data_IF_773198626728
#
_entry.id   IF_773198626728
#
_cell.length_a   1.000
_cell.length_b   1.000
_cell.length_c   1.000
_cell.angle_alpha   90.00
_cell.angle_beta   90.00
_cell.angle_gamma   90.00
#
_symmetry.space_group_name_H-M   'P 1'
#
loop_
_entity.id
_entity.type
_entity.pdbx_description
1 polymer ?
#
# COMPACT_ATOMS: atom_id res chain seq x y z
N UNK A 1 20.20 58.60 4.42
CA UNK A 1 18.69 59.56 3.71
C UNK A 1 18.86 59.08 2.67
N UNK A 2 18.22 57.85 2.45
CA UNK A 2 17.38 57.65 0.95
C UNK A 2 16.64 57.13 0.95
N UNK A 3 15.20 57.87 0.48
CA UNK A 3 13.64 56.89 0.30
C UNK A 3 13.47 56.27 -0.27
N UNK A 4 12.38 54.74 -0.15
CA UNK A 4 11.84 53.75 -0.92
C UNK A 4 10.74 54.48 -2.09
N UNK A 5 10.44 53.90 -2.83
CA UNK A 5 9.04 54.33 -3.06
C UNK A 5 8.11 53.31 -2.95
N UNK A 6 6.09 54.33 -2.87
CA UNK A 6 5.59 53.23 -2.50
C UNK A 6 4.80 53.00 -3.32
N UNK A 7 4.77 51.62 -4.34
CA UNK A 7 3.47 51.68 -5.76
C UNK A 7 2.62 51.51 -5.22
N UNK A 8 1.42 51.87 -5.48
CA UNK A 8 -0.20 52.44 -5.66
C UNK A 8 -0.82 50.79 -6.09
N UNK A 9 -1.95 50.75 -5.11
CA UNK A 9 -3.19 49.94 -5.49
C UNK A 9 -3.57 50.92 -6.78
N UNK A 10 -4.56 50.12 -7.67
CA UNK A 10 -5.16 50.20 -8.55
C UNK A 10 -6.59 49.29 -8.14
N UNK A 11 -7.70 50.38 -7.14
CA UNK A 11 -9.19 50.01 -7.97
C UNK A 11 -9.73 49.84 -8.76
N UNK A 12 -10.21 48.57 -9.23
CA UNK A 12 -11.03 48.76 -10.13
C UNK A 12 -12.83 48.62 -9.85
N UNK A 13 -13.12 49.76 -10.38
CA UNK A 13 -14.72 49.45 -10.01
C UNK A 13 -15.62 49.31 -10.84
N UNK A 14 -16.49 48.24 -10.49
CA UNK A 14 -17.20 47.48 -11.42
C UNK A 14 -18.84 48.62 -11.47
N UNK A 15 -19.76 48.99 -12.57
CA UNK A 15 -20.42 49.63 -12.32
C UNK A 15 -21.73 49.05 -12.60
N UNK A 16 -22.21 48.79 -11.70
CA UNK A 16 -23.80 48.67 -11.79
C UNK A 16 -24.49 49.33 -12.87
N UNK A 17 -25.22 48.47 -14.18
CA UNK A 17 -26.04 48.69 -14.77
C UNK A 17 -27.25 48.51 -14.95
N UNK A 18 -28.29 48.80 -14.18
CA UNK A 18 -29.52 48.88 -14.12
C UNK A 18 -30.88 49.04 -15.14
N UNK A 19 -31.21 48.31 -15.79
CA UNK A 19 -31.96 48.29 -16.84
C UNK A 19 -33.29 47.62 -16.57
N UNK A 20 -34.79 48.17 -17.06
CA UNK A 20 -35.41 48.43 -16.51
C UNK A 20 -36.82 47.26 -16.72
N UNK A 21 -37.70 46.93 -16.06
CA UNK A 21 -39.00 46.03 -16.48
C UNK A 21 -39.81 45.56 -17.59
N UNK A 22 -39.84 44.87 -17.76
CA UNK A 22 -40.90 43.92 -19.03
C UNK A 22 -42.06 42.80 -18.70
N UNK A 23 -42.93 43.18 -18.12
CA UNK A 23 -44.08 41.98 -17.90
C UNK A 23 -44.30 41.98 -18.74
N UNK A 24 -43.98 40.56 -19.43
CA UNK A 24 -45.00 39.44 -20.22
C UNK A 24 -45.24 38.28 -19.05
N UNK A 25 -46.33 37.85 -19.05
CA UNK A 25 -46.34 36.67 -18.50
C UNK A 25 -46.67 35.21 -19.68
N UNK A 26 -45.81 34.27 -19.57
CA UNK A 26 -46.16 32.97 -20.02
C UNK A 26 -46.15 32.03 -18.81
N UNK A 27 -47.04 31.37 -18.44
CA UNK A 27 -47.23 30.49 -17.33
C UNK A 27 -46.47 29.35 -18.08
N UNK A 28 -44.97 29.32 -18.30
CA UNK A 28 -44.39 27.89 -18.37
C UNK A 28 -44.31 26.66 -17.43
N UNK A 29 -45.25 26.18 -17.28
CA UNK A 29 -45.13 24.88 -16.32
C UNK A 29 -43.64 24.12 -16.12
N UNK A 30 -42.58 24.81 -15.19
CA UNK A 30 -41.80 23.87 -15.09
C UNK A 30 -42.29 22.41 -14.91
N UNK A 31 -41.83 21.81 -15.91
CA UNK A 31 -41.52 20.36 -15.97
C UNK A 31 -40.87 20.00 -14.42
N UNK A 32 -41.26 19.01 -13.80
CA UNK A 32 -39.69 18.23 -12.70
C UNK A 32 -39.19 17.84 -13.51
N UNK A 33 -38.13 18.52 -13.69
CA UNK A 33 -36.56 17.67 -14.14
C UNK A 33 -35.95 16.85 -13.62
N UNK A 34 -36.10 15.90 -14.75
CA UNK A 34 -35.86 14.72 -14.60
C UNK A 34 -34.58 14.67 -12.85
N UNK A 35 -34.76 13.67 -12.51
CA UNK A 35 -33.88 13.51 -10.98
C UNK A 35 -31.82 13.36 -11.73
N UNK A 36 -31.36 14.55 -11.09
CA UNK A 36 -30.12 14.01 -11.33
C UNK A 36 -29.80 12.71 -11.06
N UNK A 37 -29.08 11.19 -12.09
CA UNK A 37 -28.39 10.92 -11.43
C UNK A 37 -27.69 10.40 -10.02
N UNK A 38 -28.70 9.02 -9.20
CA UNK A 38 -27.74 9.17 -8.35
C UNK A 38 -27.25 7.83 -7.82
N UNK A 39 -26.08 7.70 -7.10
CA UNK A 39 -25.87 6.40 -6.80
C UNK A 39 -26.86 5.60 -6.88
N UNK A 40 -27.20 5.48 -5.92
CA UNK A 40 -28.77 4.56 -5.20
C UNK A 40 -29.61 4.58 -6.38
N UNK A 41 -30.14 5.49 -7.34
CA UNK A 41 -30.95 5.36 -8.29
C UNK A 41 -30.49 4.20 -9.24
N UNK A 42 -29.01 4.13 -9.49
CA UNK A 42 -28.47 2.96 -10.28
C UNK A 42 -28.38 1.83 -9.38
N UNK A 43 -27.72 1.64 -8.24
CA UNK A 43 -28.13 0.70 -7.42
C UNK A 43 -29.38 0.10 -7.43
N UNK A 44 -30.64 0.77 -7.28
CA UNK A 44 -31.93 0.08 -7.21
C UNK A 44 -32.29 -0.27 -8.93
N UNK A 45 -32.20 -0.03 -9.83
CA UNK A 45 -32.43 -0.16 -11.13
C UNK A 45 -31.66 -1.58 -11.47
N UNK A 46 -30.34 -2.06 -10.40
CA UNK A 46 -29.82 -3.33 -10.88
C UNK A 46 -29.92 -4.15 -9.60
N UNK A 47 -31.01 -3.60 -9.02
CA UNK A 47 -31.79 -4.35 -7.73
C UNK A 47 -30.66 -4.88 -6.44
N UNK A 48 -30.01 -3.60 -6.02
CA UNK A 48 -29.30 -3.69 -4.48
C UNK A 48 -29.81 -2.51 -3.97
N UNK A 49 -29.66 -2.32 -2.50
CA UNK A 49 -30.38 -1.40 -2.04
C UNK A 49 -29.31 -0.61 -1.27
N UNK A 50 -30.13 0.65 -0.71
CA UNK A 50 -28.76 1.66 -0.60
C UNK A 50 -27.96 1.37 0.35
N UNK A 51 -28.05 0.53 1.54
CA UNK A 51 -26.64 0.15 2.41
C UNK A 51 -25.57 -0.57 1.16
N UNK A 52 -25.87 -1.55 0.39
CA UNK A 52 -25.14 -2.35 -0.55
C UNK A 52 -24.32 -1.55 -1.52
N UNK A 53 -25.01 -0.39 -1.83
CA UNK A 53 -24.39 0.60 -2.46
C UNK A 53 -23.28 1.36 -1.99
N UNK A 54 -23.73 1.75 -0.56
CA UNK A 54 -22.69 2.61 0.22
C UNK A 54 -21.99 1.42 0.38
N UNK A 55 -22.06 0.43 0.52
CA UNK A 55 -20.76 -0.40 0.98
C UNK A 55 -19.90 -0.71 -0.28
N UNK A 56 -20.38 -1.35 -1.31
CA UNK A 56 -19.59 -1.17 -2.57
C UNK A 56 -19.05 0.50 -2.98
N UNK A 57 -19.38 1.59 -3.01
CA UNK A 57 -18.54 3.12 -3.28
C UNK A 57 -17.56 3.30 -1.75
N UNK A 58 -17.60 2.53 -0.89
CA UNK A 58 -16.37 2.70 0.38
C UNK A 58 -15.25 1.74 -0.39
N UNK A 59 -15.01 1.09 -1.04
CA UNK A 59 -13.97 0.25 -1.47
C UNK A 59 -13.48 0.70 -3.08
N UNK A 60 -13.37 1.97 -2.97
CA UNK A 60 -12.64 2.90 -4.13
C UNK A 60 -13.20 4.61 -3.48
N UNK A 61 -12.55 5.36 -4.41
CA UNK A 61 -12.09 5.05 -5.99
C UNK A 61 -11.01 4.40 -6.26
N UNK A 62 -10.47 3.91 -7.24
CA UNK A 62 -8.99 3.32 -7.77
C UNK A 62 -8.49 3.75 -8.95
N UNK A 63 -6.90 3.91 -9.08
CA UNK A 63 -6.58 3.87 -7.88
C UNK A 63 -6.12 5.18 -6.65
N UNK A 64 -5.74 4.61 -5.83
CA UNK A 64 -5.55 5.64 -4.44
C UNK A 64 -4.27 6.24 -5.07
N UNK A 65 -4.64 7.99 -4.80
CA UNK A 65 -3.23 8.92 -5.28
C UNK A 65 -2.31 8.63 -4.07
N UNK A 66 -0.83 8.44 -5.18
CA UNK A 66 0.37 8.46 -4.67
C UNK A 66 0.52 9.59 -3.39
N UNK A 67 1.22 9.09 -2.41
CA UNK A 67 1.25 9.68 -1.13
C UNK A 67 2.57 9.10 -0.81
N UNK A 68 3.90 10.06 -0.47
CA UNK A 68 5.40 9.42 -0.32
C UNK A 68 5.15 9.15 1.16
N UNK A 69 5.54 8.44 1.49
CA UNK A 69 6.10 8.01 3.35
C UNK A 69 7.15 9.00 3.66
N UNK A 70 6.53 9.40 4.91
CA UNK A 70 6.91 11.04 5.18
C UNK A 70 8.80 10.25 5.96
N UNK A 71 9.02 9.12 6.17
CA UNK A 71 9.72 8.12 6.94
C UNK A 71 10.77 7.88 6.09
N UNK A 72 10.10 7.58 4.66
CA UNK A 72 11.30 7.50 3.72
C UNK A 72 11.87 9.01 2.55
N UNK A 73 12.56 9.74 2.76
CA UNK A 73 13.05 10.33 1.80
C UNK A 73 12.97 9.99 0.31
N UNK A 74 13.39 9.09 0.32
CA UNK A 74 13.46 8.64 -1.27
C UNK A 74 12.01 7.97 -2.14
N UNK A 75 10.86 8.10 -1.13
CA UNK A 75 9.63 7.65 -1.51
C UNK A 75 9.11 8.92 -2.64
N UNK A 76 8.88 8.27 -3.46
CA UNK A 76 8.82 8.90 -4.45
C UNK A 76 9.89 10.20 -5.94
N UNK A 77 10.96 9.95 -5.01
CA UNK A 77 12.02 10.20 -5.84
C UNK A 77 12.71 9.37 -6.87
N UNK A 78 12.72 10.31 -7.95
CA UNK A 78 12.86 8.98 -9.52
C UNK A 78 14.29 8.16 -9.40
N UNK A 79 15.04 8.65 -9.03
CA UNK A 79 16.24 8.15 -9.28
C UNK A 79 16.47 7.00 -8.35
N UNK A 80 15.31 7.20 -7.05
CA UNK A 80 15.89 6.18 -5.92
C UNK A 80 14.54 5.01 -6.47
N UNK A 81 13.54 5.18 -6.78
CA UNK A 81 13.09 4.90 -7.38
C UNK A 81 13.16 3.66 -8.94
N UNK A 82 14.48 4.26 -9.48
CA UNK A 82 15.16 3.24 -10.80
C UNK A 82 16.69 2.80 -9.67
N UNK A 83 16.90 3.29 -8.87
CA UNK A 83 18.05 2.66 -8.58
C UNK A 83 17.02 1.35 -7.68
N UNK A 84 16.46 1.25 -6.87
CA UNK A 84 15.21 -0.12 -5.99
C UNK A 84 14.69 -0.99 -7.28
N UNK A 85 14.85 -0.35 -8.61
CA UNK A 85 13.94 -0.97 -9.76
C UNK A 85 15.45 -2.30 -10.33
N UNK A 86 16.51 -1.52 -10.32
CA UNK A 86 17.94 -2.39 -10.54
C UNK A 86 18.04 -3.49 -9.41
N UNK A 87 18.28 -2.28 -8.47
CA UNK A 87 18.46 -3.83 -7.08
C UNK A 87 17.39 -4.43 -6.95
N UNK A 88 16.02 -4.81 -7.09
CA UNK A 88 15.09 -5.73 -7.30
C UNK A 88 15.95 -6.95 -7.65
N UNK A 89 16.30 -6.76 -8.78
CA UNK A 89 16.66 -7.90 -9.87
C UNK A 89 18.10 -8.24 -9.40
N UNK A 90 18.44 -7.43 -8.51
CA UNK A 90 20.25 -7.57 -8.72
C UNK A 90 20.60 -9.24 -7.50
N UNK A 91 21.12 -9.89 -7.84
CA UNK A 91 21.73 -10.96 -7.42
C UNK A 91 23.11 -10.66 -6.15
N UNK A 92 23.85 -9.19 -6.66
CA UNK A 92 24.60 -9.39 -5.79
C UNK A 92 24.16 -8.71 -4.50
N UNK A 93 23.16 -8.30 -4.44
CA UNK A 93 22.31 -8.18 -3.11
C UNK A 93 22.80 -9.16 -1.99
N UNK A 94 22.71 -10.29 -2.66
CA UNK A 94 22.57 -11.70 -1.88
C UNK A 94 24.29 -12.17 -0.95
N UNK A 95 24.12 -12.84 0.06
CA UNK A 95 25.95 -13.32 0.29
C UNK A 95 26.57 -14.19 -0.94
N UNK A 96 25.85 -14.89 -1.57
CA UNK A 96 25.96 -15.86 -2.51
C UNK A 96 25.84 -15.42 -4.03
N UNK A 97 25.92 -14.37 -3.89
CA UNK A 97 25.58 -13.79 -5.07
C UNK A 97 24.55 -14.44 -6.20
N UNK A 98 23.32 -15.25 -5.84
CA UNK A 98 22.20 -15.84 -6.41
C UNK A 98 20.98 -15.66 -5.96
N UNK A 99 20.96 -14.75 -5.31
CA UNK A 99 19.59 -14.49 -5.10
C UNK A 99 19.03 -12.89 -5.19
N UNK A 100 18.11 -12.23 -5.59
CA UNK A 100 17.17 -11.00 -5.40
C UNK A 100 15.96 -10.85 -5.24
N UNK A 101 15.38 -9.87 -4.76
CA UNK A 101 14.54 -9.78 -4.35
C UNK A 101 13.11 -10.15 -5.20
N UNK A 102 13.68 -10.29 -6.39
CA UNK A 102 12.84 -10.97 -7.70
C UNK A 102 12.30 -12.43 -7.68
N UNK A 103 13.74 -13.01 -6.68
CA UNK A 103 13.69 -14.55 -6.60
C UNK A 103 12.55 -15.39 -5.64
N UNK A 104 11.97 -14.49 -5.00
CA UNK A 104 10.54 -14.66 -4.13
C UNK A 104 9.63 -13.85 -4.50
N UNK A 105 9.77 -12.98 -4.95
CA UNK A 105 8.38 -11.70 -5.66
C UNK A 105 8.70 -11.60 -6.94
N UNK A 106 7.79 -12.57 -7.90
CA UNK A 106 7.75 -13.10 -9.24
C UNK A 106 7.21 -12.02 -9.94
N UNK A 107 6.76 -10.98 -10.77
CA UNK A 107 6.22 -10.03 -11.41
C UNK A 107 5.04 -10.75 -11.88
N UNK A 108 5.43 -12.27 -12.42
CA UNK A 108 3.91 -13.12 -13.30
C UNK A 108 3.00 -13.34 -11.91
N UNK A 109 3.76 -13.62 -10.62
CA UNK A 109 2.71 -13.88 -9.97
C UNK A 109 1.65 -13.14 -8.39
N UNK A 110 1.98 -12.23 -9.15
CA UNK A 110 1.44 -10.98 -8.60
C UNK A 110 3.04 -10.56 -7.42
N UNK A 111 3.91 -10.69 -7.64
CA UNK A 111 4.85 -10.72 -6.86
C UNK A 111 5.32 -11.16 -5.70
N UNK A 112 4.76 -12.43 -5.09
CA UNK A 112 4.21 -13.51 -4.88
C UNK A 112 5.15 -14.67 -5.67
N UNK A 113 5.90 -15.89 -4.61
CA UNK A 113 6.84 -17.15 -5.38
C UNK A 113 5.86 -18.09 -5.78
N UNK A 114 4.59 -18.08 -5.48
CA UNK A 114 4.26 -19.84 -5.87
C UNK A 114 4.07 -20.51 -4.96
N UNK A 115 4.62 -20.84 -4.47
CA UNK A 115 5.18 -21.72 -2.60
C UNK A 115 4.10 -21.29 -1.85
N UNK A 116 4.00 -22.40 -0.83
CA UNK A 116 3.41 -22.27 0.57
C UNK A 116 4.03 -21.79 1.62
N UNK A 117 5.69 -21.50 1.57
CA UNK A 117 6.50 -21.25 2.27
C UNK A 117 7.84 -20.97 1.27
N UNK A 118 8.44 -19.69 1.16
CA UNK A 118 9.93 -19.81 0.43
C UNK A 118 10.69 -20.55 0.85
N UNK A 119 11.63 -20.55 -0.18
CA UNK A 119 12.53 -21.33 0.09
C UNK A 119 14.02 -20.68 0.90
N UNK A 120 14.54 -21.16 2.04
CA UNK A 120 15.77 -20.04 2.22
C UNK A 120 17.45 -20.76 1.70
N UNK A 121 18.85 -20.13 1.19
CA UNK A 121 19.83 -20.14 1.07
C UNK A 121 19.75 -21.97 0.81
N UNK A 122 19.39 -22.40 1.96
CA UNK A 122 19.77 -24.00 1.80
C UNK A 122 18.61 -24.95 1.16
N UNK A 123 17.45 -24.44 0.96
CA UNK A 123 16.31 -24.81 0.45
C UNK A 123 15.36 -25.41 1.28
N UNK A 124 16.18 -25.18 2.34
CA UNK A 124 14.62 -25.44 3.39
C UNK A 124 13.45 -24.15 3.30
N UNK A 125 12.52 -24.95 4.28
CA UNK A 125 11.12 -23.71 3.66
C UNK A 125 11.31 -22.48 4.75
N UNK A 126 11.38 -21.25 4.30
CA UNK A 126 11.22 -19.99 5.59
C UNK A 126 9.72 -20.54 6.79
N UNK A 127 9.34 -19.18 7.12
CA UNK A 127 8.46 -19.63 8.15
C UNK A 127 7.35 -19.52 8.05
N UNK A 128 7.04 -18.49 6.81
CA UNK A 128 5.55 -17.85 6.09
C UNK A 128 5.71 -17.91 4.68
N UNK A 129 4.64 -17.77 4.03
CA UNK A 129 4.80 -17.34 2.77
C UNK A 129 4.87 -15.92 1.92
N UNK A 130 5.40 -16.16 1.49
CA UNK A 130 5.93 -14.98 0.24
C UNK A 130 4.69 -13.99 -0.18
N UNK A 131 4.71 -12.46 0.68
CA UNK A 131 3.31 -11.55 0.26
C UNK A 131 3.26 -11.41 -0.94
N UNK A 132 2.44 -11.30 -1.59
CA UNK A 132 2.58 -10.24 -2.72
C UNK A 132 2.66 -8.80 -2.57
N UNK A 133 3.47 -8.39 -3.53
CA UNK A 133 3.78 -6.32 -3.44
C UNK A 133 2.84 -5.35 -3.93
N UNK A 134 1.84 -6.26 -4.71
CA UNK A 134 0.96 -5.14 -5.26
C UNK A 134 0.34 -4.46 -3.78
N UNK A 135 0.34 -2.64 -4.01
CA UNK A 135 -0.47 -2.00 -2.96
C UNK A 135 0.11 -1.82 -1.93
N UNK A 136 1.88 -2.34 -1.83
CA UNK A 136 2.08 -2.27 -0.24
C UNK A 136 2.30 -1.09 0.38
N UNK A 137 2.57 0.22 -0.35
CA UNK A 137 2.45 0.98 -0.04
C UNK A 137 1.31 1.75 0.43
N UNK A 138 -0.36 1.00 0.57
CA UNK A 138 -1.05 1.15 1.28
C UNK A 138 -1.45 0.34 2.42
N UNK A 139 -0.18 -0.60 3.02
CA UNK A 139 -0.29 -0.92 4.10
C UNK A 139 0.22 0.03 5.66
N UNK A 140 0.15 -0.37 6.64
CA UNK A 140 0.86 0.75 7.97
C UNK A 140 1.65 -0.17 8.40
N UNK A 141 1.46 -1.82 8.26
CA UNK A 141 2.07 -2.71 8.72
C UNK A 141 2.58 -3.81 8.29
N UNK A 142 4.11 -4.16 8.06
CA UNK A 142 4.55 -4.95 6.96
C UNK A 142 5.01 -6.27 7.55
N UNK A 143 5.13 -7.63 6.96
CA UNK A 143 5.07 -8.83 7.16
C UNK A 143 3.69 -9.22 7.80
N UNK A 144 3.44 -10.30 8.10
CA UNK A 144 2.57 -11.40 8.22
C UNK A 144 2.12 -10.88 9.76
N UNK A 145 2.97 -11.01 10.27
CA UNK A 145 2.76 -10.52 11.79
C UNK A 145 3.03 -8.58 12.10
N UNK A 146 3.26 -8.19 11.29
CA UNK A 146 3.38 -6.53 11.01
C UNK A 146 4.40 -5.91 12.03
N UNK A 147 5.63 -6.78 12.27
CA UNK A 147 6.98 -6.86 12.53
C UNK A 147 7.39 -5.61 12.19
N UNK A 148 6.97 -5.00 11.38
CA UNK A 148 7.65 -3.67 11.00
C UNK A 148 6.44 -2.88 10.38
N UNK A 149 6.58 -0.97 11.07
CA UNK A 149 5.98 -0.05 10.64
C UNK A 149 6.28 0.81 9.38
N UNK A 150 7.36 0.15 8.86
CA UNK A 150 7.44 1.36 7.61
C UNK A 150 8.08 0.00 6.39
N UNK A 151 8.09 0.08 5.38
CA UNK A 151 8.26 -1.03 4.37
C UNK A 151 10.10 -0.92 4.09
N UNK A 152 10.45 0.57 4.45
CA UNK A 152 12.24 0.35 4.26
C UNK A 152 12.68 -0.48 5.11
N UNK A 153 11.92 -0.22 6.41
CA UNK A 153 12.46 -1.43 7.63
C UNK A 153 12.25 -3.04 7.36
N UNK A 154 10.78 -3.28 7.03
CA UNK A 154 11.08 -4.41 6.67
C UNK A 154 12.02 -4.94 5.26
N UNK A 155 12.27 -4.33 4.58
CA UNK A 155 13.15 -4.76 3.91
C UNK A 155 14.45 -5.00 4.23
N UNK A 156 15.12 -4.11 4.97
CA UNK A 156 16.24 -4.88 5.80
C UNK A 156 16.17 -6.07 6.31
N UNK A 157 14.61 -6.50 6.84
CA UNK A 157 14.90 -7.96 7.37
C UNK A 157 15.41 -9.56 6.63
N UNK A 158 15.34 -9.42 4.92
CA UNK A 158 15.36 -10.17 4.12
C UNK A 158 17.14 -9.71 3.56
N UNK A 159 17.30 -8.56 3.83
CA UNK A 159 18.39 -8.02 3.87
C UNK A 159 19.84 -8.49 4.49
N UNK A 160 19.18 -8.62 5.81
CA UNK A 160 20.42 -9.27 6.60
C UNK A 160 19.87 -10.99 6.97
N UNK A 161 19.07 -11.16 7.04
CA UNK A 161 18.79 -12.70 7.26
C UNK A 161 19.21 -13.91 6.40
N UNK A 162 20.30 -14.63 7.21
CA UNK A 162 21.43 -15.37 6.30
C UNK A 162 20.10 -16.46 5.75
N UNK A 163 19.05 -16.61 6.14
CA UNK A 163 18.85 -17.53 5.43
C UNK A 163 18.00 -17.46 3.85
N UNK A 164 18.08 -16.11 3.54
CA UNK A 164 17.41 -14.90 2.51
C UNK A 164 18.47 -14.69 1.94
N UNK A 165 18.61 -13.46 2.00
CA UNK A 165 19.67 -12.66 0.96
C UNK A 165 21.67 -12.63 1.93
N UNK A 166 21.35 -12.81 3.40
CA UNK A 166 22.52 -12.79 3.82
C UNK A 166 23.03 -11.38 3.76
N UNK A 167 23.19 -10.20 3.57
CA UNK A 167 23.79 -9.64 2.55
C UNK A 167 24.98 -8.29 3.77
N UNK A 168 26.34 -8.62 3.40
CA UNK A 168 27.18 -7.95 4.36
C UNK A 168 26.93 -6.79 4.22
N UNK A 169 27.05 -5.60 4.96
CA UNK A 169 26.66 -4.32 4.68
C UNK A 169 28.26 -3.50 4.26
N UNK A 170 29.40 -3.93 4.29
CA UNK A 170 30.15 -3.47 3.61
C UNK A 170 30.40 -3.83 2.09
N UNK A 171 29.93 -4.63 1.98
CA UNK A 171 29.94 -5.62 0.32
C UNK A 171 28.55 -4.26 -0.02
N UNK A 172 27.59 -4.16 0.45
CA UNK A 172 26.70 -3.33 -0.09
C UNK A 172 27.19 -1.80 -0.24
N UNK A 173 28.10 -1.52 0.63
CA UNK A 173 28.41 -0.02 0.20
C UNK A 173 29.60 -0.36 -0.68
N UNK A 174 30.08 -1.30 -1.34
CA UNK A 174 31.00 -1.24 -2.39
C UNK A 174 30.30 -1.57 -4.01
N UNK A 175 29.27 -2.12 -3.85
CA UNK A 175 28.48 -2.34 -4.61
C UNK A 175 27.49 -0.96 -5.13
N UNK A 176 27.45 -0.13 -4.29
CA UNK A 176 26.41 1.26 -4.54
C UNK A 176 27.92 2.35 -4.98
N UNK A 177 29.00 2.43 -4.82
CA UNK A 177 30.08 3.09 -5.15
C UNK A 177 30.87 2.72 -6.44
N UNK A 178 31.06 1.19 -6.58
CA UNK A 178 31.95 0.50 -7.58
C UNK A 178 31.08 0.35 -9.21
N UNK A 179 29.82 0.12 -9.00
CA UNK A 179 29.21 0.12 -10.26
C UNK A 179 28.70 1.58 -10.17
N UNK A 180 29.10 1.88 -11.86
CA UNK A 180 29.08 3.57 -12.09
C UNK A 180 27.45 3.90 -12.26
N UNK A 181 26.49 2.97 -13.00
CA UNK A 181 25.17 3.08 -12.93
C UNK A 181 24.54 3.21 -11.52
N UNK A 182 25.08 2.55 -10.65
CA UNK A 182 24.16 2.56 -9.40
C UNK A 182 24.38 3.54 -8.88
N UNK A 183 25.95 4.14 -8.55
CA UNK A 183 26.43 5.37 -7.76
C UNK A 183 25.96 6.58 -8.34
N UNK A 184 25.80 6.31 -9.56
CA UNK A 184 24.88 7.70 -10.16
C UNK A 184 23.97 8.05 -9.38
N UNK A 185 22.93 6.83 -9.41
CA UNK A 185 21.92 6.99 -9.45
C UNK A 185 21.56 7.02 -7.44
N UNK A 186 22.35 6.71 -6.54
CA UNK A 186 22.52 6.78 -5.77
C UNK A 186 22.86 8.32 -5.20
N UNK A 187 23.82 8.94 -6.33
CA UNK A 187 24.19 10.11 -6.16
C UNK A 187 23.25 11.21 -5.94
N UNK A 188 22.00 11.01 -7.00
CA UNK A 188 21.13 11.22 -7.16
C UNK A 188 20.12 11.68 -5.99
N UNK A 189 19.67 10.25 -5.35
CA UNK A 189 18.76 10.34 -4.83
C UNK A 189 19.29 10.50 -3.31
N UNK A 190 20.41 10.44 -2.77
CA UNK A 190 20.81 10.03 -1.58
C UNK A 190 22.46 11.56 -1.20
N UNK A 191 22.58 11.94 -2.32
CA UNK A 191 23.79 12.88 -2.41
C UNK A 191 25.17 12.29 -2.51
N UNK A 192 25.88 13.45 -2.67
CA UNK A 192 27.67 12.82 -3.02
C UNK A 192 27.99 12.15 -1.88
N UNK A 193 27.88 12.38 -0.99
CA UNK A 193 28.80 11.90 0.28
C UNK A 193 29.01 9.88 0.12
N UNK A 194 29.82 9.90 0.12
CA UNK A 194 30.16 8.38 -0.20
C UNK A 194 29.70 7.40 1.58
N UNK A 195 28.72 5.91 1.24
CA UNK A 195 27.67 5.94 2.48
C UNK A 195 28.76 4.79 3.24
N UNK A 196 28.76 5.04 4.37
CA UNK A 196 28.98 3.69 5.01
C UNK A 196 28.31 2.72 4.97
N UNK A 197 29.31 1.50 5.62
CA UNK A 197 28.39 -0.09 5.51
C UNK A 197 26.92 0.20 6.06
N UNK A 198 26.49 0.94 6.88
CA UNK A 198 25.28 0.81 7.94
C UNK A 198 24.34 2.36 6.91
N UNK A 199 25.43 2.76 6.54
CA UNK A 199 24.27 3.89 5.46
C UNK A 199 23.63 3.78 4.01
N UNK A 200 24.78 2.77 3.60
CA UNK A 200 24.76 1.99 2.06
C UNK A 200 23.09 0.83 2.64
N UNK A 201 23.29 0.02 3.46
CA UNK A 201 22.21 -0.90 3.64
C UNK A 201 20.95 0.11 3.81
N UNK A 202 20.49 0.77 4.54
CA UNK A 202 19.47 1.89 4.53
C UNK A 202 19.38 2.39 3.41
N UNK A 203 20.06 2.70 2.70
CA UNK A 203 19.86 3.74 0.88
C UNK A 203 19.25 2.57 0.37
N UNK A 204 19.98 1.16 0.23
CA UNK A 204 19.36 0.00 -0.28
C UNK A 204 18.09 0.19 -0.43
N UNK A 205 17.89 -0.13 1.29
CA UNK A 205 16.32 -0.76 1.37
C UNK A 205 15.59 0.48 1.73
N UNK A 206 15.77 2.00 1.50
CA UNK A 206 14.40 3.04 1.14
C UNK A 206 14.87 3.04 -0.48
N UNK A 207 15.38 2.86 -0.98
CA UNK A 207 15.64 2.69 -2.62
C UNK A 207 14.78 1.43 -3.35
N UNK A 208 14.45 0.24 -2.38
CA UNK A 208 13.77 -0.71 -2.72
C UNK A 208 12.35 -0.22 -2.30
N UNK A 209 12.37 0.10 -1.17
CA UNK A 209 10.47 0.54 -0.93
C UNK A 209 10.35 1.57 -1.48
N UNK A 210 11.00 2.68 -1.97
CA UNK A 210 10.75 3.37 -3.70
C UNK A 210 10.14 2.77 -4.70
N UNK A 211 11.05 1.95 -5.32
CA UNK A 211 10.61 0.86 -6.24
C UNK A 211 8.68 0.15 -5.80
N UNK A 212 8.94 -0.30 -4.58
CA UNK A 212 7.61 -1.15 -4.71
C UNK A 212 6.83 -0.44 -3.98
N UNK A 213 6.64 1.04 -3.72
CA UNK A 213 5.75 1.56 -3.42
C UNK A 213 5.37 2.12 -4.89
N UNK A 214 5.65 2.24 -6.27
CA UNK A 214 5.21 2.00 -7.21
C UNK A 214 4.45 0.82 -8.06
N UNK A 215 4.49 0.00 -7.44
CA UNK A 215 3.70 -1.35 -7.73
C UNK A 215 2.48 -1.49 -7.50
N UNK A 216 1.99 -0.47 -8.19
CA UNK A 216 -0.24 -0.66 -8.23
C UNK A 216 -0.70 -1.61 -8.77
N UNK A 217 -1.89 -2.38 -8.31
CA UNK A 217 -2.53 -3.16 -9.11
C UNK A 217 -3.46 -2.78 -9.84
N UNK A 218 -3.51 -3.16 -11.07
CA UNK A 218 -4.54 -3.02 -12.49
C UNK A 218 -5.98 -2.47 -12.26
N UNK A 219 -6.37 -1.64 -12.76
CA UNK A 219 -8.13 -1.91 -12.63
C UNK A 219 -8.54 -2.85 -12.93
N UNK A 220 -9.95 -3.04 -12.37
CA UNK A 220 -10.59 -4.55 -13.05
C UNK A 220 -12.04 -4.02 -12.97
N UNK A 221 -12.87 -5.27 -13.65
CA UNK A 221 -14.33 -4.91 -13.37
C UNK A 221 -15.07 -4.42 -12.22
N UNK A 222 -14.65 -4.59 -11.23
CA UNK A 222 -15.04 -3.90 -9.97
C UNK A 222 -15.10 -2.63 -9.90
N UNK A 223 -13.83 -2.22 -10.02
CA UNK A 223 -13.64 -0.57 -10.05
C UNK A 223 -14.64 0.22 -11.07
N UNK A 224 -14.86 -0.43 -12.97
CA UNK A 224 -15.64 0.37 -13.77
C UNK A 224 -16.93 0.38 -13.46
N UNK A 225 -17.46 -1.22 -12.24
CA UNK A 225 -18.36 -0.84 -12.23
C UNK A 225 -18.87 -0.30 -11.02
N UNK A 226 -17.77 -0.06 -9.55
CA UNK A 226 -18.17 0.77 -8.27
C UNK A 226 -18.13 2.13 -8.89
N UNK A 227 -17.43 2.63 -10.63
CA UNK A 227 -17.33 4.61 -11.09
C UNK A 227 -18.77 4.25 -11.53
N UNK A 228 -18.71 2.86 -12.42
CA UNK A 228 -20.26 3.62 -13.04
C UNK A 228 -21.62 3.58 -11.86
N UNK A 229 -21.74 2.90 -10.68
CA UNK A 229 -22.16 3.47 -9.42
C UNK A 229 -21.92 4.36 -8.83
N UNK A 230 -21.24 5.31 -8.69
CA UNK A 230 -20.97 6.74 -8.63
C UNK A 230 -21.45 7.50 -9.19
N UNK A 231 -21.18 7.31 -10.47
CA UNK A 231 -21.94 8.73 -11.16
C UNK A 231 -23.50 8.27 -11.22
N UNK A 232 -24.04 7.56 -10.67
CA UNK A 232 -25.25 6.97 -11.02
C UNK A 232 -25.99 6.46 -12.63
N UNK A 233 -24.49 5.71 -13.41
CA UNK A 233 -24.82 5.30 -14.49
C UNK A 233 -25.30 3.64 -14.37
N UNK A 234 -26.66 3.49 -14.15
CA UNK A 234 -26.96 1.80 -14.29
C UNK A 234 -26.87 1.68 -15.56
N UNK A 235 -26.65 2.33 -16.57
CA UNK A 235 -26.68 0.99 -17.76
C UNK A 235 -25.12 0.35 -17.60
N UNK A 236 -23.92 1.59 -17.57
CA UNK A 236 -23.05 0.57 -17.47
C UNK A 236 -22.48 0.12 -15.82
N UNK A 237 -23.49 0.39 -15.01
CA UNK A 237 -23.17 -0.62 -13.95
C UNK A 237 -23.93 -1.91 -14.18
N UNK A 238 -24.97 -2.09 -14.72
CA UNK A 238 -25.94 -3.60 -15.34
C UNK A 238 -24.92 -4.12 -16.27
N UNK A 239 -23.95 -3.58 -16.69
CA UNK A 239 -22.98 -4.94 -17.49
C UNK A 239 -21.87 -5.52 -16.92
N UNK A 240 -22.06 -5.42 -15.28
CA UNK A 240 -21.03 -6.24 -14.28
C UNK A 240 -21.61 -7.81 -14.40
N UNK A 241 -20.98 -8.37 -14.20
CA UNK A 241 -21.45 -10.05 -14.46
C UNK A 241 -22.39 -9.85 -13.39
N UNK A 242 -23.58 -11.43 -13.92
CA UNK A 242 -24.65 -11.81 -12.48
C UNK A 242 -23.98 -12.65 -11.47
N UNK A 243 -23.06 -13.24 -11.85
CA UNK A 243 -22.04 -14.04 -10.70
C UNK A 243 -21.40 -13.68 -9.85
N UNK A 244 -20.52 -12.82 -10.19
CA UNK A 244 -19.68 -11.67 -9.70
C UNK A 244 -20.67 -10.47 -8.58
N UNK A 245 -22.00 -9.92 -9.47
CA UNK A 245 -22.76 -9.22 -8.67
C UNK A 245 -23.21 -9.77 -7.55
N UNK A 246 -23.84 -11.45 -7.46
CA UNK A 246 -24.30 -12.16 -6.04
C UNK A 246 -22.85 -12.41 -5.56
N UNK A 247 -21.90 -12.47 -5.81
CA UNK A 247 -20.59 -12.88 -4.68
C UNK A 247 -20.27 -11.25 -4.25
N UNK A 248 -20.45 -10.53 -4.86
CA UNK A 248 -20.27 -9.07 -4.30
C UNK A 248 -21.33 -8.53 -2.90
N UNK A 249 -22.74 -9.16 -3.57
CA UNK A 249 -23.62 -8.33 -2.33
C UNK A 249 -23.58 -9.57 -1.39
N UNK A 250 -22.79 -11.05 -1.40
CA UNK A 250 -22.59 -12.05 -0.25
C UNK A 250 -21.26 -10.89 0.58
N UNK A 251 -20.37 -10.94 -0.24
CA UNK A 251 -18.97 -10.51 0.55
C UNK A 251 -19.41 -8.93 1.56
N UNK A 252 -20.12 -7.76 0.89
CA UNK A 252 -20.63 -6.86 1.45
C UNK A 252 -21.65 -6.83 2.86
N UNK A 253 -22.56 -8.26 2.23
CA UNK A 253 -23.80 -8.62 3.30
C UNK A 253 -23.55 -9.51 4.14
N UNK A 254 -24.20 -10.93 4.05
CA UNK A 254 -24.69 -11.67 4.89
C UNK A 254 -22.98 -12.76 5.42
N UNK A 255 -22.26 -12.15 4.59
CA UNK A 255 -20.59 -12.84 4.38
C UNK A 255 -19.77 -11.66 5.10
N UNK A 256 -20.15 -10.88 5.56
CA UNK A 256 -19.50 -9.99 6.26
C UNK A 256 -18.18 -9.85 5.96
N UNK A 257 -17.64 -10.24 4.85
CA UNK A 257 -16.65 -9.59 4.68
C UNK A 257 -15.97 -8.92 4.75
N UNK A 258 -16.19 -7.85 4.33
CA UNK A 258 -16.26 -6.30 4.41
C UNK A 258 -15.95 -5.60 5.63
N UNK A 259 -16.00 -6.62 6.46
CA UNK A 259 -15.90 -6.11 7.75
C UNK A 259 -13.95 -6.06 7.95
N UNK A 260 -13.52 -6.26 7.48
CA UNK A 260 -12.06 -6.96 7.50
C UNK A 260 -11.28 -6.43 6.25
N UNK A 261 -11.84 -6.66 5.43
CA UNK A 261 -10.98 -6.30 3.58
C UNK A 261 -12.12 -5.09 3.10
N UNK A 262 -12.15 -4.19 3.64
CA UNK A 262 -12.79 -2.80 3.63
C UNK A 262 -11.85 -1.80 2.89
N UNK A 263 -12.31 -0.49 2.12
CA UNK A 263 -11.51 0.48 1.79
C UNK A 263 -11.15 0.07 0.49
N UNK A 264 -10.17 0.85 -0.08
CA UNK A 264 -9.73 0.47 -1.89
C UNK A 264 -9.02 -0.49 -2.31
N UNK A 265 -8.34 -0.68 -0.85
CA UNK A 265 -7.19 -2.39 -1.18
C UNK A 265 -7.52 -3.28 -0.55
N UNK A 266 -8.77 -3.51 -0.06
CA UNK A 266 -9.89 -4.66 0.47
C UNK A 266 -9.01 -4.78 1.40
N UNK A 267 -8.49 -4.18 2.47
CA UNK A 267 -8.46 -4.60 3.72
C UNK A 267 -8.09 -3.30 4.87
N UNK A 268 -8.74 -3.88 6.39
CA UNK A 268 -8.64 -2.88 7.42
C UNK A 268 -6.96 -2.42 7.70
N UNK A 269 -5.98 -3.30 6.63
CA UNK A 269 -4.48 -2.78 7.30
C UNK A 269 -4.40 -3.62 9.06
N UNK A 270 -5.59 -3.75 9.73
CA UNK A 270 -5.56 -4.78 11.03
C UNK A 270 -5.09 -6.00 11.07
N UNK A 271 -5.13 -6.48 12.18
CA UNK A 271 -5.13 -8.45 12.39
C UNK A 271 -6.16 -8.98 13.15
N UNK A 272 -6.28 -10.13 12.75
CA UNK A 272 -7.59 -10.92 13.05
C UNK A 272 -7.05 -12.06 13.01
N UNK A 273 -7.48 -13.39 14.04
CA UNK A 273 -7.59 -14.46 13.98
C UNK A 273 -8.51 -14.68 13.07
N UNK A 274 -8.40 -15.26 12.00
CA UNK A 274 -8.87 -16.21 10.29
C UNK A 274 -8.98 -17.67 11.30
N UNK A 275 -9.39 -18.41 12.57
CA UNK A 275 -8.95 -19.39 12.80
C UNK A 275 -7.99 -20.20 12.22
N UNK A 276 -7.51 -19.87 11.84
CA UNK A 276 -6.11 -20.84 10.72
C UNK A 276 -5.27 -21.03 11.65
N UNK A 277 -4.48 -22.87 12.27
CA UNK A 277 -3.68 -23.08 12.25
C UNK A 277 -2.37 -22.19 12.41
N UNK A 278 -1.65 -21.69 13.93
CA UNK A 278 -0.75 -20.84 14.09
C UNK A 278 0.67 -21.57 13.78
N UNK A 279 0.98 -22.60 13.22
CA UNK A 279 1.96 -23.32 13.63
C UNK A 279 3.28 -22.79 12.33
N UNK A 280 4.11 -22.39 12.72
CA UNK A 280 5.38 -21.94 11.97
C UNK A 280 6.16 -23.93 11.70
N UNK A 281 6.22 -24.03 12.99
CA UNK A 281 6.79 -25.60 12.31
C UNK A 281 6.19 -26.82 13.56
N UNK A 282 5.70 -28.25 13.17
CA UNK A 282 5.78 -29.06 13.89
C UNK A 282 5.88 -28.66 15.45
N UNK A 283 5.15 -28.34 16.33
CA UNK A 283 6.00 -28.28 18.00
C UNK A 283 6.11 -26.73 18.10
N UNK A 284 6.19 -25.53 17.40
CA UNK A 284 6.57 -24.51 16.99
C UNK A 284 5.75 -23.54 16.91
N UNK A 285 4.77 -22.59 17.88
CA UNK A 285 3.64 -21.99 17.34
C UNK A 285 4.44 -20.34 16.82
N UNK A 286 3.36 -20.37 15.93
CA UNK A 286 3.89 -18.70 15.26
C UNK A 286 3.35 -17.32 16.04
N UNK A 287 3.15 -16.84 16.75
CA UNK A 287 2.94 -15.87 17.80
C UNK A 287 2.09 -14.73 17.03
N UNK A 288 2.20 -14.60 15.57
CA UNK A 288 1.32 -13.72 14.86
C UNK A 288 1.92 -11.94 15.37
N UNK A 289 0.65 -11.52 15.31
CA UNK A 289 0.92 -10.03 15.89
C UNK A 289 1.55 -9.54 17.39
N UNK A 290 1.37 -10.94 18.47
CA UNK A 290 1.90 -10.46 19.48
C UNK A 290 3.72 -11.21 18.99
N UNK A 291 4.43 -11.42 18.13
CA UNK A 291 5.81 -11.42 18.48
C UNK A 291 5.91 -10.59 17.34
N UNK A 292 4.87 -10.20 16.36
CA UNK A 292 5.32 -8.80 15.71
C UNK A 292 5.38 -7.25 16.28
N UNK A 293 4.82 -7.71 17.27
CA UNK A 293 4.71 -6.33 18.07
C UNK A 293 5.61 -5.91 19.12
N UNK A 294 6.46 -6.61 19.37
CA UNK A 294 7.82 -7.55 19.91
C UNK A 294 8.68 -7.03 19.36
N UNK A 295 9.22 -6.92 17.96
CA UNK A 295 10.13 -6.94 16.82
C UNK A 295 10.23 -5.57 16.26
N UNK A 296 8.63 -4.86 15.97
CA UNK A 296 8.57 -3.38 16.22
C UNK A 296 9.21 -2.66 17.32
N UNK A 297 9.10 -3.00 18.20
CA UNK A 297 9.36 -2.19 19.47
C UNK A 297 11.01 -2.50 19.45
N UNK A 298 11.60 -3.46 19.59
CA UNK A 298 12.83 -3.35 19.62
C UNK A 298 13.99 -3.32 18.29
N UNK A 299 13.00 -3.00 17.45
CA UNK A 299 13.83 -2.48 15.74
C UNK A 299 14.65 -1.08 16.06
N UNK A 300 15.86 -1.08 15.93
CA UNK A 300 16.49 0.24 15.80
C UNK A 300 15.42 1.24 14.49
N UNK A 301 15.07 0.63 13.63
CA UNK A 301 15.34 1.22 12.13
C UNK A 301 13.83 1.17 12.56
N UNK A 302 12.48 1.50 12.90
CA UNK A 302 11.37 1.68 13.68
C UNK A 302 11.48 3.32 13.22
N UNK A 303 10.09 3.67 12.94
CA UNK A 303 9.65 4.91 13.02
C UNK A 303 10.02 5.78 13.94
N UNK A 304 10.50 5.81 15.03
CA UNK A 304 11.11 6.00 16.51
C UNK A 304 12.10 6.39 16.41
N UNK A 305 12.90 5.51 15.44
CA UNK A 305 14.66 5.33 15.40
C UNK A 305 15.04 6.32 14.46
N UNK A 306 16.24 6.53 14.55
CA UNK A 306 17.55 7.54 14.08
C UNK A 306 17.40 7.73 12.28
N UNK A 307 16.83 6.64 12.12
CA UNK A 307 16.76 6.54 10.43
C UNK A 307 15.50 6.46 9.80
N UNK A 308 14.47 7.02 10.53
CA UNK A 308 13.34 8.07 10.34
C UNK A 308 13.90 8.93 9.33
N UNK A 309 13.12 9.35 8.36
CA UNK A 309 13.17 10.57 8.09
C UNK A 309 12.19 11.45 8.40
N UNK A 310 11.43 11.01 9.07
CA UNK A 310 9.73 11.84 9.33
C UNK A 310 10.52 13.14 10.02
N UNK A 311 9.84 14.17 10.44
CA UNK A 311 10.21 15.15 11.26
C UNK A 311 9.85 14.98 12.40
N UNK A 312 9.67 14.93 13.42
CA UNK A 312 9.59 15.30 14.38
C UNK A 312 8.90 16.36 14.55
N UNK A 313 7.32 16.22 14.41
CA UNK A 313 6.58 17.60 14.75
C UNK A 313 6.61 18.73 14.04
N UNK A 314 6.04 19.24 12.90
CA UNK A 314 5.47 20.02 12.21
C UNK A 314 4.17 20.10 12.18
N UNK A 315 3.37 19.91 12.90
CA UNK A 315 1.85 20.75 12.75
C UNK A 315 1.22 19.58 11.99
N UNK A 316 1.88 18.49 11.47
CA UNK A 316 0.92 17.42 10.77
C UNK A 316 0.92 16.24 11.25
N UNK A 317 0.17 15.32 10.80
CA UNK A 317 -0.41 13.89 11.37
C UNK A 317 0.96 13.41 11.80
N UNK A 318 1.43 12.41 13.03
CA UNK A 318 2.54 11.65 13.49
C UNK A 318 2.80 10.52 12.57
N UNK A 319 3.27 10.75 11.66
CA UNK A 319 3.45 9.02 10.80
C UNK A 319 4.41 8.23 12.27
N UNK A 320 4.74 8.27 13.39
CA UNK A 320 5.09 7.07 13.86
C UNK A 320 3.58 7.30 15.40
N UNK A 321 2.98 7.48 15.25
CA UNK A 321 1.74 7.55 16.34
C UNK A 321 1.17 6.31 16.34
N UNK A 322 1.42 5.05 15.69
CA UNK A 322 1.18 4.00 15.63
C UNK A 322 1.80 3.29 16.30
N UNK A 323 3.25 3.33 16.17
CA UNK A 323 4.12 2.84 16.98
C UNK A 323 4.59 3.42 18.16
N UNK A 324 4.32 4.65 18.96
CA UNK A 324 4.60 4.89 19.95
C UNK A 324 3.42 4.69 20.91
N UNK A 325 2.26 4.08 20.39
CA UNK A 325 1.42 4.01 21.69
C UNK A 325 1.28 2.21 21.06
N UNK A 326 1.98 1.73 20.31
CA UNK A 326 1.83 0.12 20.00
C UNK A 326 2.53 -0.75 21.35
N UNK A 327 1.37 -1.75 21.68
CA UNK A 327 1.85 -2.48 23.50
C UNK A 327 1.51 -4.09 23.22
N UNK A 328 2.28 -4.87 23.68
CA UNK A 328 1.93 -6.16 23.50
C UNK A 328 0.55 -6.61 24.60
N UNK A 329 -0.30 -7.19 23.22
CA UNK A 329 -1.49 -8.00 24.13
C UNK A 329 -1.34 -9.12 24.31
N UNK A 330 -1.82 -10.43 25.15
CA UNK A 330 -2.19 -11.32 25.14
C UNK A 330 -3.49 -11.81 23.56
N UNK A 331 -3.98 -11.02 23.41
CA UNK A 331 -5.10 -11.41 22.78
C UNK A 331 -4.97 -11.33 20.72
N UNK A 332 -3.39 -10.67 20.73
CA UNK A 332 -2.70 -10.47 19.59
C UNK A 332 -2.07 -12.25 19.49
N UNK A 333 -2.14 -13.04 19.92
CA UNK A 333 -1.28 -14.24 19.99
C UNK A 333 -1.89 -14.90 18.87
N UNK A 334 -1.44 -15.38 17.62
CA UNK A 334 -1.87 -15.93 16.42
C UNK A 334 -3.05 -15.85 15.69
N UNK A 335 -2.61 -13.86 15.96
CA UNK A 335 -3.21 -12.96 15.01
C UNK A 335 -2.31 -12.93 13.25
N UNK A 336 -3.37 -12.56 12.58
CA UNK A 336 -1.80 -12.22 11.30
C UNK A 336 -3.32 -11.41 10.35
N UNK A 337 -1.93 -10.25 10.15
CA UNK A 337 -2.63 -9.49 9.45
C UNK A 337 -3.34 -9.54 8.04
N UNK A 338 -4.66 -9.00 8.36
CA UNK A 338 -5.84 -9.29 6.89
C UNK A 338 -4.76 -7.71 5.67
N UNK A 339 -4.62 -9.48 4.45
CA UNK A 339 -4.37 -8.85 3.31
C UNK A 339 -5.45 -8.20 2.90
N UNK A 340 -4.59 -7.34 1.41
CA UNK A 340 -5.39 -6.73 0.61
C UNK A 340 -6.21 -7.89 -0.42
N UNK A 341 -7.06 -7.84 -1.10
CA UNK A 341 -7.57 -8.70 -2.08
C UNK A 341 -7.10 -8.51 -3.38
N UNK A 342 -6.85 -7.43 -4.12
CA UNK A 342 -6.50 -6.62 -5.14
C UNK A 342 -5.15 -8.27 -5.67
N UNK A 343 -5.57 -8.29 -6.50
CA UNK A 343 -4.13 -9.16 -7.23
C UNK A 343 -4.30 -11.20 -6.42
N UNK A 344 -5.29 -10.83 -5.84
CA UNK A 344 -5.51 -12.29 -5.18
C UNK A 344 -5.23 -13.44 -6.09
N UNK A 345 -5.81 -13.43 -7.35
CA UNK A 345 -6.11 -14.48 -8.37
C UNK A 345 -4.79 -15.04 -8.49
N UNK A 346 -3.70 -14.21 -8.50
CA UNK A 346 -2.21 -14.45 -8.96
C UNK A 346 -1.14 -14.54 -8.00
N UNK A 347 -1.14 -14.64 -6.19
CA UNK A 347 -0.56 -15.22 -5.27
C UNK A 347 -1.27 -16.46 -4.51
N UNK A 348 -1.58 -17.33 -5.38
CA UNK A 348 -1.94 -18.76 -4.42
C UNK A 348 -0.31 -19.15 -4.24
N UNK A 349 -0.28 -20.20 -3.35
CA UNK A 349 -1.58 -20.65 -2.38
C UNK A 349 -1.58 -19.03 -1.32
N UNK A 350 -2.75 -19.01 -0.45
CA UNK A 350 -3.42 -18.48 0.59
C UNK A 350 -2.58 -18.55 2.73
N UNK A 351 -2.87 -17.46 2.64
CA UNK A 351 -2.49 -17.60 4.12
C UNK A 351 -1.01 -17.44 4.40
N UNK A 352 -0.84 -16.85 5.69
CA UNK A 352 0.43 -16.93 6.27
C UNK A 352 1.88 -17.72 6.22
N UNK A 353 0.96 -18.94 5.98
CA UNK A 353 1.67 -20.37 5.88
C UNK A 353 1.28 -21.08 4.75
N UNK A 354 0.82 -20.64 3.85
CA UNK A 354 0.44 -20.63 2.51
C UNK A 354 -0.19 -22.24 2.41
N UNK A 355 -0.85 -22.43 3.55
CA UNK A 355 -1.64 -23.49 3.78
C UNK A 355 -3.26 -24.13 2.85
N UNK A 356 -3.61 -22.65 2.10
CA UNK A 356 -5.24 -22.71 1.57
C UNK A 356 -4.31 -22.82 -0.29
N UNK A 357 -4.44 -23.61 -1.22
CA UNK A 357 -3.86 -23.89 -1.95
C UNK A 357 -4.90 -23.43 -3.16
N UNK A 358 -5.67 -22.48 -3.04
CA UNK A 358 -6.86 -22.23 -3.78
C UNK A 358 -7.91 -21.86 -3.34
N UNK A 359 -8.90 -20.82 -3.63
CA UNK A 359 -9.96 -20.10 -3.31
C UNK A 359 -11.22 -20.63 -3.40
N UNK A 360 -11.37 -21.90 -3.99
CA UNK A 360 -12.10 -22.98 -4.13
C UNK A 360 -12.54 -23.64 -2.77
#
# INVERSE_FOLDING_TARGET
>A
MRAAPRAALAALAVALGVAGAGCLGGGGGVRPGTPAPSPEAAGAAIGLSGDEVAAILSHGPWPVPFAPDPGNRASGHPAAVELGRRLFGDPRLSADGRRACASCHQPALGFADGLPRSLAADGTPLDRNAPGLLDARLQHWFGWDGGSDSLWAFVLRPLADPRELGAEPARLAALLTGDPGLACLRRAAFGDAPPSPDTARIEIAKALAAFVETLDSPRTRFDDFRDALARGDATAAAAFPAPALGGLRLFVGEGRCNLCHLGPAFTNGEFHDAGRPFMAAPGRPDPGRHGGVRTVLADPHNRLGRWSDAPATAGGPDPAVRTRHLAPAHRNFGEFRVPGLRGAAATAPYGHDGSMATLD
#
